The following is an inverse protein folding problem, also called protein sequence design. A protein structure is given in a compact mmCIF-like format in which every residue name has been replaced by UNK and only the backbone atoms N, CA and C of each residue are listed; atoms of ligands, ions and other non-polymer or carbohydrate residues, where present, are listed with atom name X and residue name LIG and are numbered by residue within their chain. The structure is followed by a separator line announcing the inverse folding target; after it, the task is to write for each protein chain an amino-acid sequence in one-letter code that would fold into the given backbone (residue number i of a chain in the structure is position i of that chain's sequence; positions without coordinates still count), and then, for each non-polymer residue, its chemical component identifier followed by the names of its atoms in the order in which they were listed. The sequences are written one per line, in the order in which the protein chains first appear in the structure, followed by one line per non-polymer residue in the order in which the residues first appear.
data_IF_830717114692
#
_entry.id   IF_830717114692
#
_cell.length_a   1.000
_cell.length_b   1.000
_cell.length_c   1.000
_cell.angle_alpha   90.00
_cell.angle_beta   90.00
_cell.angle_gamma   90.00
#
_symmetry.space_group_name_H-M   'P 1'
#
loop_
_entity.id
_entity.type
_entity.pdbx_description
1 polymer ?
#
# COMPACT_ATOMS: atom_id res chain seq x y z
N UNK A 1 60.97 53.69 -47.55
CA UNK A 1 60.58 54.45 -48.73
C UNK A 1 59.44 53.76 -49.51
N UNK A 2 58.46 55.16 -49.88
CA UNK A 2 56.99 54.77 -49.94
C UNK A 2 55.99 53.16 -50.20
N UNK A 3 54.75 53.65 -49.96
CA UNK A 3 53.91 54.68 -50.14
C UNK A 3 52.50 53.82 -49.51
N UNK A 4 51.57 55.15 -49.17
CA UNK A 4 50.52 54.20 -49.16
C UNK A 4 49.15 53.97 -50.57
N UNK A 5 48.21 53.39 -50.13
CA UNK A 5 47.37 52.93 -50.94
C UNK A 5 45.97 53.10 -50.22
N UNK A 6 45.16 54.10 -49.64
CA UNK A 6 44.29 53.72 -49.13
C UNK A 6 42.85 53.28 -50.31
N UNK A 7 41.98 52.40 -50.27
CA UNK A 7 40.70 52.26 -50.92
C UNK A 7 39.97 52.24 -50.24
N UNK A 8 38.87 53.56 -50.19
CA UNK A 8 37.47 53.48 -49.41
C UNK A 8 36.74 52.72 -50.53
N UNK A 9 35.57 51.80 -49.38
CA UNK A 9 35.15 50.90 -50.15
C UNK A 9 33.67 51.44 -48.81
N UNK A 10 32.78 52.28 -49.23
CA UNK A 10 31.52 52.35 -48.67
C UNK A 10 30.18 51.17 -49.02
N UNK A 11 30.31 50.76 -48.01
CA UNK A 11 28.87 49.36 -47.50
C UNK A 11 27.57 50.03 -47.09
N UNK A 12 26.64 49.76 -47.57
CA UNK A 12 25.45 50.56 -47.14
C UNK A 12 25.29 49.45 -45.82
N UNK A 13 24.49 49.88 -44.48
CA UNK A 13 24.02 49.43 -43.89
C UNK A 13 22.14 48.75 -44.18
N UNK A 14 22.30 47.49 -44.26
CA UNK A 14 20.88 47.45 -44.32
C UNK A 14 20.24 47.01 -43.31
N UNK A 15 19.61 47.45 -42.74
CA UNK A 15 18.72 47.59 -41.35
C UNK A 15 17.31 45.95 -41.63
N UNK A 16 17.69 44.95 -41.05
CA UNK A 16 16.99 43.90 -41.26
C UNK A 16 16.16 43.95 -39.71
N UNK A 17 14.98 44.54 -39.93
CA UNK A 17 14.17 43.94 -38.13
C UNK A 17 14.04 43.10 -37.85
N UNK A 18 14.95 42.33 -36.75
CA UNK A 18 14.95 41.03 -36.13
C UNK A 18 13.20 41.28 -35.72
N UNK A 19 12.57 40.00 -35.81
CA UNK A 19 11.18 39.78 -35.08
C UNK A 19 11.65 40.35 -33.60
N UNK A 20 10.43 41.04 -33.18
CA UNK A 20 10.27 41.08 -31.70
C UNK A 20 9.55 39.62 -31.10
N UNK A 21 10.60 38.59 -30.87
CA UNK A 21 10.15 37.52 -29.62
C UNK A 21 9.64 38.11 -28.47
N UNK A 22 8.12 38.31 -28.58
CA UNK A 22 7.32 37.77 -27.02
C UNK A 22 7.83 36.50 -26.18
N UNK A 23 8.56 37.15 -25.69
CA UNK A 23 8.95 36.23 -24.34
C UNK A 23 7.81 36.49 -23.47
N UNK A 24 6.68 35.27 -23.68
CA UNK A 24 5.66 34.57 -22.97
C UNK A 24 6.53 34.66 -21.60
N UNK A 25 6.62 35.38 -20.56
CA UNK A 25 6.92 35.07 -18.94
C UNK A 25 5.84 34.00 -19.00
N UNK A 26 5.81 32.10 -19.29
CA UNK A 26 5.39 31.52 -18.82
C UNK A 26 5.54 31.88 -16.99
N UNK A 27 4.39 32.61 -16.93
CA UNK A 27 4.30 32.30 -15.01
C UNK A 27 4.43 30.32 -15.03
N UNK A 28 5.74 30.09 -14.18
CA UNK A 28 5.47 28.88 -13.55
C UNK A 28 3.98 28.87 -12.45
N UNK A 29 2.92 28.41 -13.00
CA UNK A 29 1.94 28.06 -12.48
C UNK A 29 2.31 26.88 -11.51
N UNK A 30 2.24 27.16 -9.84
CA UNK A 30 3.18 25.68 -9.67
C UNK A 30 1.81 24.60 -9.93
N UNK A 31 2.58 23.48 -10.28
CA UNK A 31 1.81 22.48 -10.69
C UNK A 31 0.80 22.48 -10.08
N UNK A 32 -0.48 22.61 -10.83
CA UNK A 32 -1.78 22.18 -9.93
C UNK A 32 -1.59 21.12 -9.12
N UNK A 33 -1.45 20.73 -8.00
CA UNK A 33 -1.88 19.77 -7.03
C UNK A 33 -2.90 18.90 -7.38
N UNK A 34 -3.21 18.28 -7.40
CA UNK A 34 -4.72 17.30 -7.23
C UNK A 34 -4.95 16.85 -6.23
N UNK A 35 -5.79 17.69 -5.77
CA UNK A 35 -6.65 17.70 -4.57
C UNK A 35 -7.55 16.33 -3.66
N UNK A 36 -7.52 15.91 -2.71
CA UNK A 36 -7.67 14.54 -2.38
C UNK A 36 -9.27 14.85 -2.17
N UNK A 37 -9.88 14.06 -2.97
CA UNK A 37 -11.51 14.13 -3.25
C UNK A 37 -12.14 13.65 -1.78
N UNK A 38 -12.82 14.23 -0.86
CA UNK A 38 -13.09 14.23 0.53
C UNK A 38 -14.90 13.95 0.14
N UNK A 39 -15.32 13.69 -0.98
CA UNK A 39 -16.83 13.65 -0.95
C UNK A 39 -17.17 12.07 -1.79
N UNK A 40 -15.86 11.12 -1.99
CA UNK A 40 -15.97 10.06 -2.63
C UNK A 40 -15.88 8.65 -1.81
N UNK A 41 -15.89 9.00 -0.27
CA UNK A 41 -15.62 7.71 0.59
C UNK A 41 -14.82 7.02 0.85
N UNK A 42 -13.68 8.04 0.40
CA UNK A 42 -12.50 7.30 0.52
C UNK A 42 -11.87 7.48 2.21
N UNK A 43 -10.76 6.78 2.42
CA UNK A 43 -10.24 7.11 3.66
C UNK A 43 -9.18 8.16 3.37
N UNK A 44 -9.05 9.45 4.12
CA UNK A 44 -7.68 10.11 4.37
C UNK A 44 -6.67 9.81 5.24
N UNK A 45 -5.85 9.94 4.09
CA UNK A 45 -4.60 8.98 5.02
C UNK A 45 -3.48 10.67 5.48
N UNK A 46 -3.63 10.80 6.50
CA UNK A 46 -3.22 12.32 7.35
C UNK A 46 -1.39 12.02 7.94
N UNK A 47 -1.25 10.77 8.19
CA UNK A 47 0.19 10.68 8.76
C UNK A 47 1.55 10.28 7.87
N UNK A 48 0.97 10.84 6.99
CA UNK A 48 2.15 10.79 5.55
C UNK A 48 2.31 11.92 4.99
N UNK A 49 3.39 12.50 4.09
CA UNK A 49 3.33 13.77 3.02
C UNK A 49 2.79 13.27 2.22
N UNK A 50 1.45 12.57 2.08
CA UNK A 50 0.57 12.33 1.10
C UNK A 50 -0.48 13.32 0.47
N UNK A 51 -0.85 14.60 1.67
CA UNK A 51 -1.86 15.39 1.83
C UNK A 51 -3.20 14.63 1.56
N UNK A 52 -3.45 13.49 1.87
CA UNK A 52 -4.92 12.64 1.58
C UNK A 52 -4.17 11.25 1.12
N UNK A 53 -3.86 11.26 0.30
CA UNK A 53 -3.34 10.17 -0.68
C UNK A 53 -2.48 8.77 0.13
N UNK A 54 -2.79 7.67 -0.01
CA UNK A 54 -2.42 6.45 0.15
C UNK A 54 -0.77 6.36 -0.72
N UNK A 55 0.15 7.51 -0.18
CA UNK A 55 1.55 7.47 -0.59
C UNK A 55 2.15 8.61 0.03
N UNK A 56 3.47 8.45 -0.06
CA UNK A 56 4.52 9.54 0.84
C UNK A 56 4.57 10.93 0.77
N UNK A 57 4.13 11.11 -1.18
CA UNK A 57 4.31 12.34 -1.81
C UNK A 57 3.10 13.02 -1.96
N UNK A 58 2.55 13.74 -2.76
CA UNK A 58 1.38 14.95 -2.94
C UNK A 58 1.52 14.60 -4.18
N UNK A 59 0.08 14.35 -5.17
CA UNK A 59 -0.68 14.15 -6.23
C UNK A 59 -0.03 14.65 -6.86
N UNK A 60 0.31 15.03 -8.23
CA UNK A 60 1.11 15.91 -9.11
C UNK A 60 0.95 15.71 -10.04
N UNK A 61 0.57 16.36 -11.07
CA UNK A 61 0.39 16.38 -12.61
C UNK A 61 1.01 15.17 -13.67
N UNK A 62 0.41 14.59 -14.23
CA UNK A 62 1.14 13.40 -15.14
C UNK A 62 1.36 12.27 -14.25
N UNK A 63 0.65 12.06 -12.63
CA UNK A 63 0.92 11.10 -12.06
C UNK A 63 -0.25 9.95 -11.88
N UNK A 64 -0.16 8.71 -11.20
CA UNK A 64 -1.49 8.07 -10.55
C UNK A 64 -1.11 8.63 -9.01
N UNK A 65 -2.63 8.57 -8.83
CA UNK A 65 -2.81 8.76 -7.28
C UNK A 65 -3.52 8.02 -6.24
N UNK A 66 -2.45 6.89 -5.49
CA UNK A 66 -3.10 5.86 -5.25
C UNK A 66 -3.89 6.53 -3.72
N UNK A 67 -5.02 5.72 -3.42
CA UNK A 67 -5.90 5.99 -2.25
C UNK A 67 -6.34 4.97 -1.69
N UNK A 68 -6.99 5.31 -0.18
CA UNK A 68 -7.18 4.16 0.73
C UNK A 68 -8.50 3.94 0.65
N UNK A 69 -9.45 2.75 0.46
CA UNK A 69 -10.16 2.48 0.77
C UNK A 69 -11.24 2.11 2.12
N UNK A 70 -12.44 2.25 2.45
CA UNK A 70 -12.98 1.79 3.75
C UNK A 70 -12.54 0.18 3.90
N UNK A 71 -12.35 -0.23 5.21
CA UNK A 71 -12.35 -1.81 5.34
C UNK A 71 -12.68 -2.69 4.88
N UNK A 72 -12.41 -3.64 4.76
CA UNK A 72 -12.70 -4.68 3.35
C UNK A 72 -13.15 -4.49 2.08
N UNK A 73 -12.77 -2.99 1.48
CA UNK A 73 -13.03 -2.56 0.07
C UNK A 73 -11.44 -2.87 -0.13
N UNK A 74 -11.37 -2.71 -1.61
CA UNK A 74 -10.17 -2.85 -2.52
C UNK A 74 -10.29 -1.39 -3.60
N UNK A 75 -9.46 -0.83 -3.62
CA UNK A 75 -9.40 0.16 -4.87
C UNK A 75 -9.19 -0.42 -6.01
N UNK A 76 -10.19 0.36 -6.77
CA UNK A 76 -10.82 -0.01 -8.21
C UNK A 76 -10.04 0.79 -9.30
N UNK A 77 -9.45 1.60 -9.13
CA UNK A 77 -8.54 2.79 -10.12
C UNK A 77 -7.43 2.54 -10.27
N UNK A 78 -7.08 2.34 -11.23
CA UNK A 78 -5.31 1.87 -12.02
C UNK A 78 -5.11 2.27 -13.41
N UNK A 79 -3.67 2.30 -13.61
CA UNK A 79 -3.36 1.83 -14.99
C UNK A 79 -3.84 0.52 -15.73
N UNK A 80 -5.05 0.71 -17.03
CA UNK A 80 -5.42 -0.70 -17.35
C UNK A 80 -4.91 -1.21 -18.13
N UNK A 81 -3.31 -0.34 -18.90
CA UNK A 81 -2.76 -1.02 -19.53
C UNK A 81 -1.37 -1.94 -18.87
N UNK A 82 -1.36 -1.38 -17.20
CA UNK A 82 -0.51 -2.25 -16.75
C UNK A 82 -1.45 -3.65 -16.21
N UNK A 83 -0.80 -4.55 -16.60
CA UNK A 83 -1.35 -5.79 -16.42
C UNK A 83 -0.61 -7.17 -15.52
N UNK A 84 0.75 -6.73 -15.34
CA UNK A 84 2.18 -7.53 -14.46
C UNK A 84 2.50 -6.37 -13.11
N UNK A 85 2.88 -7.40 -12.67
CA UNK A 85 3.83 -6.70 -11.49
C UNK A 85 5.07 -6.64 -11.97
N UNK A 86 4.75 -5.34 -12.08
CA UNK A 86 6.46 -5.22 -12.41
C UNK A 86 6.91 -3.65 -12.50
N UNK A 87 7.98 -3.53 -12.26
CA UNK A 87 7.80 -1.87 -12.01
C UNK A 87 8.92 -1.20 -13.19
N UNK A 88 7.93 -0.01 -13.72
CA UNK A 88 7.54 0.89 -12.73
C UNK A 88 5.61 0.96 -12.94
N UNK A 89 5.31 -0.42 -13.50
CA UNK A 89 4.32 0.16 -13.60
C UNK A 89 2.84 -0.48 -12.93
N UNK A 90 3.85 -1.29 -11.49
CA UNK A 90 3.15 -1.40 -10.51
C UNK A 90 3.21 -0.49 -9.65
N UNK A 91 3.51 0.55 -9.65
CA UNK A 91 3.55 1.87 -9.18
C UNK A 91 1.92 2.94 -9.37
N UNK A 92 1.64 2.29 -11.00
CA UNK A 92 0.45 3.36 -11.49
C UNK A 92 -1.06 2.71 -10.96
N UNK A 93 -1.03 3.07 -9.50
CA UNK A 93 -2.18 3.20 -9.13
C UNK A 93 -3.56 4.03 -8.49
N UNK A 94 -4.86 4.34 -8.78
CA UNK A 94 -5.71 5.00 -8.44
C UNK A 94 -5.83 6.23 -9.34
N UNK A 95 -5.86 7.27 -9.34
CA UNK A 95 -7.07 8.23 -9.70
C UNK A 95 -5.67 8.72 -10.44
N UNK A 96 -5.63 9.07 -11.69
CA UNK A 96 -4.95 10.08 -12.62
C UNK A 96 -5.12 11.33 -12.41
N UNK A 97 -4.22 12.13 -11.82
CA UNK A 97 -4.08 13.67 -12.05
C UNK A 97 -3.59 14.21 -13.79
N UNK A 98 -4.48 14.54 -14.17
CA UNK A 98 -3.95 15.22 -15.97
C UNK A 98 -2.85 16.23 -15.27
N UNK A 99 -2.80 16.89 -16.82
CA UNK A 99 -1.55 18.17 -16.89
C UNK A 99 -2.10 19.00 -16.74
N UNK A 100 -4.02 19.53 -16.11
CA UNK A 100 -4.38 20.80 -16.12
C UNK A 100 -4.19 20.19 -14.21
N UNK A 101 -4.12 19.51 -13.38
CA UNK A 101 -4.38 19.17 -12.43
C UNK A 101 -5.73 18.73 -12.08
N UNK A 102 -6.25 17.80 -12.85
CA UNK A 102 -7.27 17.46 -12.36
C UNK A 102 -7.48 16.24 -12.30
N UNK A 103 -8.52 15.53 -11.64
CA UNK A 103 -8.34 13.74 -11.67
C UNK A 103 -9.49 13.29 -12.25
N UNK A 104 -9.08 12.31 -13.24
CA UNK A 104 -9.77 11.28 -13.80
C UNK A 104 -9.70 9.70 -13.01
N UNK A 105 -11.12 9.46 -13.57
CA UNK A 105 -10.94 7.74 -13.12
C UNK A 105 -10.32 7.09 -14.36
N UNK A 106 -9.44 6.08 -14.07
CA UNK A 106 -8.60 5.57 -15.29
C UNK A 106 -9.28 4.36 -16.15
N UNK A 107 -10.45 3.63 -15.23
CA UNK A 107 -11.73 2.64 -15.26
C UNK A 107 -12.83 3.19 -15.32
N UNK A 108 -13.64 3.19 -16.60
CA UNK A 108 -14.64 4.45 -16.85
C UNK A 108 -15.94 3.65 -16.09
N UNK A 109 -15.40 1.98 -16.06
CA UNK A 109 -16.85 1.20 -15.46
C UNK A 109 -16.70 1.14 -14.26
N UNK A 110 -15.66 1.19 -13.21
CA UNK A 110 -15.39 0.71 -11.68
C UNK A 110 -15.79 2.18 -10.91
N UNK A 111 -15.93 1.55 -10.01
CA UNK A 111 -15.89 2.52 -8.74
C UNK A 111 -14.65 2.98 -7.99
N UNK A 112 -14.94 3.58 -7.36
CA UNK A 112 -13.20 3.77 -6.44
C UNK A 112 -12.95 2.72 -5.86
N UNK A 113 -14.23 2.06 -5.37
CA UNK A 113 -13.61 1.17 -3.87
C UNK A 113 -14.35 0.23 -4.14
N UNK A 114 -14.04 -0.75 -4.76
CA UNK A 114 -15.15 -2.22 -4.30
C UNK A 114 -14.97 -3.23 -3.53
N UNK A 115 -16.20 -3.84 -2.87
CA UNK A 115 -16.45 -4.79 -2.40
C UNK A 115 -14.83 -5.73 -2.56
N UNK A 116 -14.22 -6.13 -1.35
CA UNK A 116 -13.40 -7.64 -1.28
C UNK A 116 -14.11 -8.67 -1.52
N UNK A 117 -13.81 -10.02 -1.74
CA UNK A 117 -14.49 -11.50 -2.16
C UNK A 117 -15.04 -11.54 -0.57
N UNK A 118 -14.89 -10.76 0.85
CA UNK A 118 -15.79 -10.97 2.01
C UNK A 118 -15.64 -12.25 2.97
N UNK A 119 -14.58 -12.70 2.68
CA UNK A 119 -13.84 -14.19 2.84
C UNK A 119 -13.07 -13.76 4.16
N UNK A 120 -12.38 -12.84 4.33
CA UNK A 120 -11.48 -12.86 5.67
C UNK A 120 -12.03 -11.76 6.27
N UNK A 121 -11.91 -12.19 8.09
CA UNK A 121 -12.52 -11.17 8.79
C UNK A 121 -10.84 -10.98 9.98
N UNK A 122 -11.08 -9.88 10.91
CA UNK A 122 -10.23 -10.12 11.68
C UNK A 122 -11.35 -9.60 13.14
N UNK A 123 -10.59 -10.62 14.30
CA UNK A 123 -11.15 -10.60 15.39
C UNK A 123 -9.98 -10.13 16.57
N UNK A 124 -10.10 -9.20 17.48
CA UNK A 124 -9.26 -8.63 18.23
C UNK A 124 -10.22 -9.17 19.79
N UNK A 125 -8.98 -9.61 20.19
CA UNK A 125 -9.26 -10.74 21.75
C UNK A 125 -7.92 -9.83 22.07
N UNK A 126 -7.57 -8.98 22.03
CA UNK A 126 -6.67 -8.31 22.62
C UNK A 126 -7.17 -7.22 23.61
N UNK A 127 -6.80 -6.30 24.70
CA UNK A 127 -7.06 -5.40 25.81
C UNK A 127 -7.32 -4.51 25.07
N UNK A 128 -6.54 -3.89 24.04
CA UNK A 128 -6.64 -2.62 23.42
C UNK A 128 -6.99 -2.89 21.94
N UNK A 129 -6.99 -1.56 21.20
CA UNK A 129 -7.20 -1.41 19.74
C UNK A 129 -6.25 -2.33 18.29
N UNK A 130 -5.96 -2.57 17.98
CA UNK A 130 -5.05 -3.33 16.96
C UNK A 130 -5.11 -2.47 15.16
N UNK A 131 -4.04 -1.97 14.83
CA UNK A 131 -3.87 -1.52 13.93
C UNK A 131 -3.88 -2.54 12.42
N UNK A 132 -4.31 -2.85 11.93
CA UNK A 132 -4.07 -4.01 10.52
C UNK A 132 -4.00 -2.47 9.31
N UNK A 133 -2.67 -2.38 9.00
CA UNK A 133 -2.26 -1.74 7.41
C UNK A 133 -1.98 -2.46 6.25
N UNK A 134 -2.79 -2.26 5.82
CA UNK A 134 -2.64 -2.85 4.18
C UNK A 134 -1.66 -2.10 3.18
N UNK A 135 -1.43 -2.52 2.21
CA UNK A 135 -0.20 -2.23 1.47
C UNK A 135 -0.85 -1.74 0.62
N UNK A 136 -0.30 -0.43 0.03
CA UNK A 136 -0.88 0.36 -1.43
C UNK A 136 -0.46 -0.31 -2.32
N UNK A 137 -1.40 -1.43 -3.44
CA UNK A 137 -1.31 -1.61 -4.30
C UNK A 137 -2.01 -1.99 -5.29
N UNK A 138 -2.18 -1.77 -6.85
CA UNK A 138 -1.05 -1.11 -6.94
C UNK A 138 -0.38 0.27 -6.59
N UNK A 139 0.61 0.47 -6.48
CA UNK A 139 1.21 1.81 -5.47
C UNK A 139 2.71 1.60 -5.05
N UNK A 140 3.07 2.43 -3.95
CA UNK A 140 4.59 2.36 -3.46
C UNK A 140 4.41 1.03 -2.73
N UNK A 141 3.61 0.06 -2.40
CA UNK A 141 3.55 -1.11 -1.59
C UNK A 141 3.95 -0.78 -0.23
N UNK A 142 4.06 0.65 0.30
CA UNK A 142 3.86 1.53 1.52
C UNK A 142 2.38 0.94 2.66
N UNK A 143 2.51 0.28 3.79
CA UNK A 143 1.65 0.04 4.43
C UNK A 143 1.27 1.01 4.85
N UNK A 144 -0.19 1.68 4.38
CA UNK A 144 -0.57 2.87 4.60
C UNK A 144 -2.19 2.99 4.69
N UNK A 145 -2.97 1.86 4.20
CA UNK A 145 -4.24 1.74 4.28
C UNK A 145 -4.61 1.67 5.20
N UNK A 146 -5.46 2.43 6.26
CA UNK A 146 -5.58 1.64 7.44
C UNK A 146 -6.64 0.76 7.69
N UNK A 147 -6.71 -0.31 8.79
CA UNK A 147 -7.93 -0.71 9.33
C UNK A 147 -7.82 -0.86 11.14
N UNK A 148 -8.52 0.00 11.77
CA UNK A 148 -8.39 -0.01 12.96
C UNK A 148 -9.49 -0.80 13.78
N UNK A 149 -9.37 -1.57 14.79
CA UNK A 149 -10.04 -2.78 15.12
C UNK A 149 -10.00 -2.70 16.68
N UNK A 150 -11.02 -2.28 17.04
CA UNK A 150 -11.47 -1.83 18.76
C UNK A 150 -11.05 -3.29 19.62
N UNK A 151 -10.89 -3.14 20.81
CA UNK A 151 -10.96 -4.34 21.69
C UNK A 151 -11.90 -4.94 21.68
N UNK A 152 -12.05 -6.11 21.53
CA UNK A 152 -13.43 -7.23 21.70
C UNK A 152 -14.48 -6.78 20.52
N UNK A 153 -13.84 -6.47 19.40
CA UNK A 153 -14.82 -6.11 18.03
C UNK A 153 -14.15 -6.84 17.00
N UNK A 154 -14.82 -6.72 15.60
CA UNK A 154 -14.12 -7.59 14.63
C UNK A 154 -14.71 -6.33 13.34
N UNK A 155 -13.49 -6.52 12.27
CA UNK A 155 -13.71 -5.83 11.14
C UNK A 155 -13.64 -6.32 10.19
N UNK A 156 -13.90 -6.93 8.63
CA UNK A 156 -13.60 -7.21 7.18
C UNK A 156 -12.53 -7.25 6.71
N UNK A 157 -11.61 -7.98 6.22
CA UNK A 157 -10.41 -7.70 5.46
C UNK A 157 -9.93 -7.61 4.07
N UNK A 158 -9.93 -6.98 3.57
CA UNK A 158 -9.73 -7.10 1.98
C UNK A 158 -9.42 -8.34 1.43
N UNK A 159 -10.29 -8.66 0.50
CA UNK A 159 -9.73 -9.91 0.00
C UNK A 159 -9.80 -9.88 -1.35
N UNK A 160 -8.65 -9.74 -2.48
CA UNK A 160 -8.74 -9.87 -3.89
C UNK A 160 -8.81 -11.23 -4.06
N UNK A 161 -9.81 -10.93 -5.70
CA UNK A 161 -10.09 -12.26 -6.51
C UNK A 161 -8.89 -12.10 -7.49
N UNK A 162 -9.23 -13.40 -8.40
CA UNK A 162 -7.77 -13.12 -9.63
C UNK A 162 -8.37 -12.30 -10.48
N UNK A 163 -9.45 -11.33 -10.68
CA UNK A 163 -9.74 -10.51 -11.01
C UNK A 163 -9.24 -8.71 -10.78
N UNK A 164 -8.74 -9.01 -9.79
CA UNK A 164 -8.36 -7.60 -8.89
C UNK A 164 -6.52 -7.89 -9.99
N UNK A 165 -6.57 -6.07 -9.78
CA UNK A 165 -5.16 -5.89 -10.70
C UNK A 165 -3.93 -7.06 -10.46
N UNK A 166 -3.41 -7.45 -11.94
CA UNK A 166 -2.28 -8.32 -11.53
C UNK A 166 -2.67 -9.49 -10.91
N UNK A 167 -3.69 -9.90 -10.66
CA UNK A 167 -4.17 -11.07 -9.99
C UNK A 167 -3.67 -11.32 -8.36
N UNK A 168 -3.62 -10.10 -7.95
CA UNK A 168 -2.76 -9.78 -6.72
C UNK A 168 -2.91 -10.57 -5.28
N UNK A 169 -2.41 -10.84 -4.11
CA UNK A 169 -2.99 -10.66 -3.05
C UNK A 169 -3.39 -9.10 -2.48
N UNK A 170 -4.28 -8.99 -1.60
CA UNK A 170 -4.14 -8.34 -0.03
C UNK A 170 -2.73 -8.63 0.76
N UNK A 171 -2.02 -7.96 1.46
CA UNK A 171 -1.10 -7.86 2.50
C UNK A 171 -0.98 -6.67 3.55
N UNK A 172 -1.40 -7.38 4.93
CA UNK A 172 -1.20 -6.45 6.07
C UNK A 172 -0.22 -6.82 7.01
N UNK A 173 0.09 -5.62 7.73
CA UNK A 173 0.98 -5.30 8.47
C UNK A 173 0.64 -5.41 10.10
N UNK A 174 0.55 -6.05 10.71
CA UNK A 174 -0.23 -5.83 12.34
C UNK A 174 0.66 -5.72 13.11
N UNK A 175 0.10 -4.57 13.73
CA UNK A 175 0.94 -3.46 14.61
C UNK A 175 0.26 -4.15 16.14
N UNK A 176 1.58 -3.90 17.09
CA UNK A 176 1.32 -4.09 18.35
C UNK A 176 -0.31 -3.79 19.20
N UNK A 177 -1.11 -4.44 20.11
CA UNK A 177 -2.36 -3.67 20.81
C UNK A 177 -1.84 -2.64 21.03
N UNK A 178 -2.24 -1.36 20.87
CA UNK A 178 -2.76 0.09 21.55
C UNK A 178 -1.76 1.00 20.62
N UNK A 179 -1.38 0.44 19.49
CA UNK A 179 -0.94 1.24 18.40
C UNK A 179 -2.27 1.97 17.84
N UNK A 180 -1.95 2.90 17.56
CA UNK A 180 -2.98 3.77 16.50
C UNK A 180 -2.85 3.32 15.13
N UNK A 181 -3.76 3.47 13.81
CA UNK A 181 -3.59 3.50 13.07
C UNK A 181 -2.86 4.64 12.58
N UNK A 182 -2.78 6.37 12.54
CA UNK A 182 -2.01 7.09 12.41
C UNK A 182 -0.51 6.84 12.93
N UNK A 183 0.42 6.01 14.09
CA UNK A 183 1.38 5.29 14.40
C UNK A 183 1.82 4.18 13.96
N UNK A 184 1.04 3.07 13.23
CA UNK A 184 0.91 2.49 13.19
C UNK A 184 0.95 1.83 11.28
N UNK A 185 0.05 2.82 10.26
CA UNK A 185 -0.13 3.01 9.46
C UNK A 185 0.97 4.09 8.33
N UNK A 186 2.24 4.00 9.32
CA UNK A 186 3.14 4.61 8.53
C UNK A 186 4.26 3.81 8.12
N UNK A 187 5.86 4.44 7.29
CA UNK A 187 6.81 3.54 7.83
C UNK A 187 7.19 4.03 9.08
N UNK A 188 7.81 3.41 9.97
CA UNK A 188 8.28 3.44 11.32
C UNK A 188 9.58 4.10 11.68
N UNK A 189 9.78 3.93 13.20
CA UNK A 189 11.44 4.37 13.32
C UNK A 189 11.57 3.26 13.57
N UNK A 190 13.04 3.46 14.31
CA UNK A 190 13.76 2.21 15.26
C UNK A 190 13.66 2.63 16.41
N UNK A 191 12.81 3.43 17.12
CA UNK A 191 12.40 3.45 18.47
C UNK A 191 11.23 2.76 19.10
N UNK A 192 10.86 2.33 18.00
CA UNK A 192 9.11 1.52 18.15
C UNK A 192 9.35 -0.03 17.36
N UNK A 193 8.77 -1.11 17.71
CA UNK A 193 7.95 -2.46 16.70
C UNK A 193 7.17 -2.21 15.88
N UNK A 194 6.89 -1.10 15.40
CA UNK A 194 5.74 -0.59 14.44
C UNK A 194 6.04 -0.28 13.39
N UNK A 195 4.62 -0.27 12.47
CA UNK A 195 5.33 0.33 11.08
C UNK A 195 5.83 -0.88 10.32
N UNK A 196 6.49 -0.24 9.33
CA UNK A 196 7.42 -1.49 8.58
C UNK A 196 7.98 -2.80 9.84
N UNK A 197 8.22 -2.22 10.67
CA UNK A 197 8.89 -2.69 12.14
C UNK A 197 7.81 -3.62 12.77
N UNK A 198 6.54 -3.48 12.17
CA UNK A 198 5.93 -4.71 13.48
C UNK A 198 6.02 -5.85 12.86
N UNK A 199 6.28 -6.99 14.31
CA UNK A 199 6.33 -7.86 14.12
C UNK A 199 5.55 -9.11 12.97
N UNK A 200 4.38 -9.00 12.87
CA UNK A 200 3.50 -10.04 12.33
C UNK A 200 2.57 -9.14 11.24
N UNK A 201 2.74 -9.79 9.69
CA UNK A 201 1.72 -9.76 8.66
C UNK A 201 1.16 -10.76 8.17
N UNK A 202 0.22 -10.44 7.71
CA UNK A 202 -1.30 -11.49 6.59
C UNK A 202 -1.48 -11.17 5.44
N UNK A 203 -1.64 -12.08 4.81
CA UNK A 203 -2.01 -12.24 3.48
C UNK A 203 -2.99 -12.77 2.93
N UNK A 204 -3.64 -12.19 2.02
CA UNK A 204 -5.59 -12.83 1.34
C UNK A 204 -5.54 -12.79 0.18
N UNK A 205 -6.07 -13.88 -0.47
CA UNK A 205 -6.45 -13.90 -2.18
C UNK A 205 -7.44 -15.03 -1.91
N UNK A 206 -8.51 -14.76 -3.17
CA UNK A 206 -9.24 -15.99 -3.62
C UNK A 206 -9.18 -16.38 -4.81
N UNK A 207 -9.85 -17.57 -5.69
CA UNK A 207 -9.43 -18.50 -6.63
C UNK A 207 -11.10 -18.25 -6.92
N UNK A 208 -11.14 -18.76 -8.17
CA UNK A 208 -11.98 -18.54 -9.04
C UNK A 208 -13.35 -20.11 -9.06
N UNK A 209 -12.49 -20.80 -7.53
CA UNK A 209 -12.78 -21.99 -7.65
C UNK A 209 -14.14 -21.42 -5.86
N UNK A 210 -13.24 -20.66 -5.69
CA UNK A 210 -13.88 -19.97 -4.35
C UNK A 210 -12.98 -20.36 -3.22
N UNK A 211 -12.03 -20.80 -3.25
CA UNK A 211 -10.70 -21.28 -2.21
C UNK A 211 -10.11 -19.82 -1.78
N UNK A 212 -10.28 -19.37 -0.72
CA UNK A 212 -9.63 -18.28 -0.28
C UNK A 212 -8.73 -18.40 0.67
N UNK A 213 -7.01 -18.71 0.32
CA UNK A 213 -5.68 -18.93 0.78
C UNK A 213 -5.49 -17.54 1.65
N UNK A 214 -5.23 -18.07 3.07
CA UNK A 214 -4.80 -16.77 3.61
C UNK A 214 -3.33 -17.36 4.87
N UNK A 215 -2.41 -16.64 4.49
CA UNK A 215 -1.39 -16.48 5.11
C UNK A 215 -1.22 -15.78 6.98
N UNK A 216 -0.68 -16.26 7.68
CA UNK A 216 0.32 -15.24 8.57
C UNK A 216 1.00 -15.67 9.10
N UNK A 217 2.47 -14.61 9.19
CA UNK A 217 3.69 -14.84 9.12
C UNK A 217 4.27 -13.75 10.54
N UNK A 218 5.63 -14.28 10.66
CA UNK A 218 5.95 -13.27 10.73
C UNK A 218 6.39 -12.30 10.12
N UNK A 219 6.74 -11.07 10.52
CA UNK A 219 7.58 -10.13 9.02
C UNK A 219 8.76 -10.14 8.99
N UNK A 220 9.28 -10.72 7.69
CA UNK A 220 10.62 -10.43 7.52
C UNK A 220 11.84 -9.38 7.76
N UNK A 221 11.32 -7.73 7.73
CA UNK A 221 11.68 -6.89 8.16
C UNK A 221 11.83 -6.98 9.64
N UNK A 222 11.31 -7.77 10.75
CA UNK A 222 11.49 -8.02 12.18
C UNK A 222 12.93 -8.40 12.01
N UNK A 223 13.14 -9.18 11.32
CA UNK A 223 14.27 -9.90 11.56
C UNK A 223 15.90 -9.77 10.74
N UNK A 224 15.87 -8.50 10.02
CA UNK A 224 16.57 -7.77 9.18
C UNK A 224 17.88 -7.43 10.02
N UNK A 225 18.71 -7.11 9.97
CA UNK A 225 20.00 -6.73 10.78
C UNK A 225 19.62 -5.31 11.33
N UNK A 226 18.82 -4.07 10.34
CA UNK A 226 18.62 -3.19 10.81
C UNK A 226 17.88 -2.89 11.46
N UNK A 227 16.91 -3.84 11.97
CA UNK A 227 15.75 -3.90 13.06
C UNK A 227 16.47 -4.06 14.53
N UNK A 228 15.96 -3.29 15.04
CA UNK A 228 16.75 -3.07 16.66
C UNK A 228 15.74 -4.20 17.48
N UNK A 229 14.76 -4.87 16.93
CA UNK A 229 13.98 -5.36 17.89
C UNK A 229 14.07 -7.12 17.09
N UNK A 230 14.85 -6.95 16.38
CA UNK A 230 14.69 -8.87 16.07
C UNK A 230 15.56 -10.08 16.76
N UNK A 231 15.27 -9.47 18.36
CA UNK A 231 15.90 -10.49 19.26
C UNK A 231 14.69 -10.50 20.41
N UNK A 232 13.66 -9.22 20.30
CA UNK A 232 12.00 -9.34 20.94
C UNK A 232 11.16 -9.82 20.92
N UNK A 233 10.58 -10.45 22.08
CA UNK A 233 9.51 -10.91 21.69
C UNK A 233 8.28 -10.43 22.05
N UNK A 234 6.96 -10.13 20.72
CA UNK A 234 6.20 -9.28 21.00
C UNK A 234 5.43 -9.64 22.37
N UNK A 235 4.49 -9.24 22.68
CA UNK A 235 3.61 -9.10 24.12
C UNK A 235 2.10 -9.83 23.71
N UNK A 236 1.89 -10.08 22.37
CA UNK A 236 0.94 -10.38 22.12
C UNK A 236 1.02 -11.44 20.58
N UNK A 237 -0.11 -12.62 20.69
CA UNK A 237 -0.12 -13.23 19.40
C UNK A 237 -1.47 -12.90 18.23
N UNK A 238 -0.69 -13.87 17.37
CA UNK A 238 -2.02 -13.98 15.97
C UNK A 238 -2.50 -15.78 15.54
N UNK A 239 -3.68 -15.46 15.67
CA UNK A 239 -4.44 -17.13 15.41
C UNK A 239 -4.88 -17.19 13.88
N UNK A 240 -4.47 -17.74 12.97
CA UNK A 240 -5.31 -18.22 11.77
C UNK A 240 -6.60 -19.27 12.17
N UNK A 241 -7.59 -18.94 12.02
CA UNK A 241 -9.06 -20.48 11.89
C UNK A 241 -9.92 -20.04 10.57
N UNK A 242 -9.91 -21.02 9.93
CA UNK A 242 -11.18 -21.54 9.02
C UNK A 242 -12.63 -21.30 10.08
N UNK A 243 -13.28 -20.63 9.58
CA UNK A 243 -14.64 -20.69 10.55
C UNK A 243 -15.96 -21.77 10.07
N UNK A 244 -15.53 -22.09 8.77
CA UNK A 244 -16.13 -23.51 8.69
C UNK A 244 -15.18 -24.87 8.72
N UNK A 245 -14.82 -25.55 9.90
CA UNK A 245 -13.65 -26.40 9.74
C UNK A 245 -14.27 -27.46 8.87
N UNK A 246 -15.10 -27.90 8.26
CA UNK A 246 -15.10 -28.92 7.04
C UNK A 246 -14.62 -28.75 6.06
N UNK A 247 -14.76 -27.34 5.77
CA UNK A 247 -13.95 -26.20 4.54
C UNK A 247 -12.45 -26.10 4.59
N UNK A 248 -11.77 -26.45 5.75
CA UNK A 248 -10.51 -26.42 6.17
C UNK A 248 -9.68 -27.16 5.70
N UNK A 249 -8.64 -26.47 4.96
CA UNK A 249 -7.50 -27.28 4.61
C UNK A 249 -6.38 -26.63 5.15
N UNK A 250 -5.32 -27.57 5.97
CA UNK A 250 -4.33 -26.72 6.43
C UNK A 250 -4.23 -27.29 8.08
N UNK A 251 -3.18 -27.37 8.50
CA UNK A 251 -3.45 -27.12 10.15
C UNK A 251 -2.97 -26.49 11.27
N UNK A 252 -3.41 -26.70 12.28
CA UNK A 252 -3.57 -25.16 13.25
C UNK A 252 -2.19 -23.96 12.88
N UNK A 253 -2.73 -23.19 12.75
CA UNK A 253 -1.55 -21.72 12.02
C UNK A 253 -1.66 -20.68 13.51
N UNK A 254 -0.91 -20.35 13.98
CA UNK A 254 -0.95 -19.62 15.45
C UNK A 254 0.66 -19.04 15.79
N UNK A 255 0.63 -17.99 15.78
CA UNK A 255 2.07 -17.21 16.34
C UNK A 255 1.94 -17.05 17.65
N UNK A 256 2.77 -17.58 18.51
CA UNK A 256 2.74 -17.00 19.80
C UNK A 256 4.29 -17.58 20.50
N UNK A 257 4.67 -16.18 20.81
CA UNK A 257 6.17 -16.32 21.13
C UNK A 257 6.21 -16.66 22.37
N UNK A 258 5.91 -16.94 23.07
CA UNK A 258 5.54 -17.13 24.67
C UNK A 258 5.84 -18.99 24.51
N UNK A 259 4.84 -19.40 23.97
CA UNK A 259 4.32 -20.95 23.34
C UNK A 259 5.86 -21.42 22.51
N UNK A 260 5.80 -20.80 21.57
CA UNK A 260 7.16 -21.53 20.10
C UNK A 260 7.87 -20.99 20.30
N UNK A 261 8.35 -19.85 21.06
CA UNK A 261 9.51 -19.11 20.95
C UNK A 261 9.06 -17.84 19.93
N UNK A 262 10.85 -17.59 19.37
CA UNK A 262 10.75 -16.20 18.30
C UNK A 262 10.78 -16.44 17.11
N UNK A 263 10.49 -16.48 16.37
CA UNK A 263 10.41 -17.05 14.85
C UNK A 263 9.90 -17.96 14.44
N UNK A 264 8.89 -18.27 14.89
CA UNK A 264 8.02 -19.73 15.04
C UNK A 264 6.61 -19.80 14.96
N UNK A 265 6.47 -20.36 14.03
CA UNK A 265 4.26 -20.61 14.04
C UNK A 265 4.36 -22.41 14.63
N UNK A 266 3.14 -22.42 14.83
CA UNK A 266 2.46 -23.49 15.04
C UNK A 266 2.62 -25.33 13.94
N UNK A 267 2.91 -25.73 13.86
CA UNK A 267 2.79 -27.08 13.52
C UNK A 267 3.62 -26.85 12.07
N UNK A 268 4.32 -26.14 11.75
CA UNK A 268 5.07 -26.32 10.65
C UNK A 268 6.38 -25.59 11.33
N UNK A 269 7.36 -25.84 9.68
CA UNK A 269 9.05 -24.86 9.85
C UNK A 269 8.68 -24.03 8.51
N UNK A 270 7.72 -23.81 8.23
CA UNK A 270 7.84 -22.83 7.20
C UNK A 270 8.59 -21.46 6.86
N UNK A 271 10.20 -21.14 6.31
CA UNK A 271 10.83 -20.15 6.15
C UNK A 271 10.55 -19.27 5.34
N UNK A 272 10.39 -18.24 4.80
CA UNK A 272 10.96 -17.24 3.94
C UNK A 272 11.21 -16.10 4.16
N UNK A 273 12.21 -15.78 3.55
CA UNK A 273 12.96 -14.25 3.70
C UNK A 273 13.31 -14.18 5.50
N UNK A 274 13.74 -15.56 5.96
CA UNK A 274 14.15 -15.52 7.11
C UNK A 274 12.87 -15.48 8.18
N UNK A 275 11.99 -15.10 7.56
CA UNK A 275 10.88 -14.99 8.74
C UNK A 275 9.90 -16.42 8.68
N UNK A 276 9.13 -17.06 9.77
CA UNK A 276 8.09 -18.16 9.74
C UNK A 276 6.98 -17.71 9.63
N UNK A 277 6.34 -18.65 8.99
CA UNK A 277 4.68 -18.42 8.45
C UNK A 277 4.36 -19.63 8.51
N UNK A 278 2.52 -19.49 8.03
CA UNK A 278 1.76 -20.79 8.33
C UNK A 278 0.82 -20.01 7.27
N UNK A 279 -0.42 -20.90 6.92
CA UNK A 279 -1.02 -21.09 5.58
C UNK A 279 -2.54 -21.85 6.27
N UNK A 280 -3.84 -21.20 5.41
CA UNK A 280 -5.37 -21.82 5.97
C UNK A 280 -5.99 -21.94 4.22
N UNK A 281 -6.21 -22.85 3.92
CA UNK A 281 -7.42 -22.48 3.01
C UNK A 281 -8.50 -22.70 3.23
N UNK A 282 -9.57 -21.63 3.13
CA UNK A 282 -10.94 -21.95 3.42
C UNK A 282 -11.55 -22.45 1.88
N UNK A 283 -12.44 -23.15 1.40
CA UNK A 283 -12.92 -23.50 0.47
C UNK A 283 -13.95 -23.50 0.31
N UNK A 284 -14.64 -23.34 -1.33
CA UNK A 284 -16.35 -23.02 -1.01
C UNK A 284 -16.68 -22.41 -0.82
N UNK A 285 -16.14 -20.98 -1.44
CA UNK A 285 -16.39 -19.31 -0.63
C UNK A 285 -16.71 -19.69 1.06
N UNK A 286 -16.17 -20.58 1.78
CA UNK A 286 -15.68 -20.45 3.26
C UNK A 286 -14.71 -18.93 3.50
N UNK A 287 -14.74 -18.79 5.06
CA UNK A 287 -14.25 -17.52 5.23
C UNK A 287 -13.43 -17.74 6.48
N UNK A 288 -12.31 -16.92 6.14
CA UNK A 288 -11.20 -17.28 7.36
C UNK A 288 -11.45 -16.06 9.04
N UNK A 289 -10.84 -16.56 9.68
CA UNK A 289 -10.89 -15.04 10.76
C UNK A 289 -8.96 -15.13 11.60
N UNK A 290 -8.41 -14.23 11.39
CA UNK A 290 -7.32 -13.34 11.64
C UNK A 290 -7.62 -12.92 13.69
N UNK A 291 -7.22 -13.66 14.57
CA UNK A 291 -7.51 -13.42 15.86
C UNK A 291 -6.23 -12.72 16.15
N UNK A 292 -6.15 -11.63 17.14
CA UNK A 292 -5.22 -11.10 17.59
C UNK A 292 -5.17 -11.14 18.94
N UNK A 293 -4.44 -11.62 19.67
CA UNK A 293 -4.60 -11.52 21.67
C UNK A 293 -3.65 -11.55 22.75
N UNK A 294 -3.27 -10.90 23.36
CA UNK A 294 -2.45 -10.56 24.34
C UNK A 294 -1.50 -12.13 25.33
N UNK A 295 -0.37 -11.56 25.28
CA UNK A 295 0.21 -12.98 26.01
C UNK A 295 0.99 -12.54 27.66
#
# INVERSE_FOLDING_TARGET
MLANLSIFITLAVLATSAPVEHVHHAHQKRAAQCSFPTDKGLVKITNVNGDGWAQDKSCTPGNYCPYACPPGKLMAQWNPKVTSYSYPGSQDGGLYCNDNGELETPISDHDYCVDGKGTASVKNSASKNVAFCQTVLPGNEEMLIPTNVDSSSSQTLAVPGTDYWASTASHFYINPPGVSTDEGCQWGSTSNPYGNWSPYVAGFNMDDSGNTFAKIGWNPVYFEDSSPFKNDKPSFGVRLSCNNGDKCNGNACEINPQKYGLNKVSGSDNVSDGAAWCVLTATDYSDVTVEVFDL
#
